data_IF_293843922028
#
_entry.id   IF_293843922028
#
_cell.length_a   1.000
_cell.length_b   1.000
_cell.length_c   1.000
_cell.angle_alpha   90.00
_cell.angle_beta   90.00
_cell.angle_gamma   90.00
#
_symmetry.space_group_name_H-M   'P 1'
#
loop_
_entity.id
_entity.type
_entity.pdbx_description
1 polymer ?
#
# COMPACT_ATOMS: atom_id res chain seq x y z
N UNK A 1 13.86 -18.71 -7.97
CA UNK A 1 15.34 -17.72 -7.36
C UNK A 1 15.16 -17.48 -6.27
N UNK A 2 14.84 -16.14 -5.91
CA UNK A 2 14.48 -15.50 -4.75
C UNK A 2 14.25 -16.12 -3.85
N UNK A 3 13.00 -17.05 -3.58
CA UNK A 3 12.06 -17.53 -2.85
C UNK A 3 13.01 -18.84 -2.03
N UNK A 4 14.05 -19.46 -3.47
CA UNK A 4 14.69 -20.30 -2.54
C UNK A 4 15.89 -19.93 -1.91
N UNK A 5 16.29 -18.94 -2.13
CA UNK A 5 18.02 -17.82 -1.51
C UNK A 5 16.50 -17.67 0.03
N UNK A 6 15.81 -16.54 -0.13
CA UNK A 6 15.27 -16.82 1.06
C UNK A 6 14.97 -17.81 2.26
N UNK A 7 14.50 -18.93 1.68
CA UNK A 7 14.31 -20.38 2.82
C UNK A 7 15.74 -20.27 2.88
N UNK A 8 17.13 -20.48 1.84
CA UNK A 8 17.85 -21.00 2.57
C UNK A 8 18.79 -19.89 3.58
N UNK A 9 18.68 -19.06 3.65
CA UNK A 9 19.48 -17.47 4.64
C UNK A 9 18.10 -17.35 5.43
N UNK A 10 17.10 -17.48 5.51
CA UNK A 10 16.33 -17.04 6.91
C UNK A 10 15.73 -17.99 7.07
N UNK A 11 15.26 -19.24 6.85
CA UNK A 11 15.02 -20.35 7.12
C UNK A 11 13.75 -20.13 7.56
N UNK A 12 13.08 -19.28 5.77
CA UNK A 12 11.74 -18.83 6.14
C UNK A 12 11.01 -19.41 5.18
N UNK A 13 9.90 -19.73 5.35
CA UNK A 13 8.56 -20.42 4.16
C UNK A 13 7.28 -19.84 4.38
N UNK A 14 6.99 -19.00 3.81
CA UNK A 14 5.69 -17.99 3.65
C UNK A 14 4.54 -19.06 4.03
N UNK A 15 4.34 -20.46 3.82
CA UNK A 15 3.58 -21.01 4.12
C UNK A 15 3.30 -21.31 5.60
N UNK A 16 4.02 -21.30 6.55
CA UNK A 16 4.21 -21.08 7.82
C UNK A 16 4.09 -19.87 8.56
N UNK A 17 4.29 -18.28 7.93
CA UNK A 17 4.06 -17.38 7.87
C UNK A 17 2.26 -17.16 7.25
N UNK A 18 1.82 -17.29 6.48
CA UNK A 18 0.62 -16.37 5.81
C UNK A 18 -0.86 -17.01 6.71
N UNK A 19 -0.59 -18.40 7.72
CA UNK A 19 -1.88 -18.27 8.40
C UNK A 19 -1.88 -17.39 9.83
N UNK A 20 -1.04 -16.68 9.98
CA UNK A 20 -1.07 -15.64 10.85
C UNK A 20 -1.49 -13.83 10.48
N UNK A 21 -1.35 -13.74 9.36
CA UNK A 21 -1.95 -12.27 8.64
C UNK A 21 -3.29 -12.87 7.77
N UNK A 22 -4.31 -12.83 8.81
CA UNK A 22 -5.68 -12.82 8.63
C UNK A 22 -5.93 -11.63 8.48
N UNK A 23 -6.71 -11.42 7.26
CA UNK A 23 -7.05 -9.53 7.07
C UNK A 23 -7.94 -8.93 7.89
N UNK A 24 -8.64 -9.75 8.65
CA UNK A 24 -9.57 -8.94 9.56
C UNK A 24 -8.68 -8.56 10.95
N UNK A 25 -7.96 -9.73 11.58
CA UNK A 25 -6.56 -8.94 12.51
C UNK A 25 -5.61 -7.89 12.05
N UNK A 26 -5.41 -7.85 10.64
CA UNK A 26 -4.91 -7.15 10.09
C UNK A 26 -5.14 -5.84 9.95
N UNK A 27 -6.82 -5.58 9.91
CA UNK A 27 -7.03 -4.24 9.69
C UNK A 27 -7.59 -3.98 11.16
N UNK A 28 -7.40 -4.90 12.47
CA UNK A 28 -7.72 -4.16 13.34
C UNK A 28 -6.36 -3.90 14.14
N UNK A 29 -5.42 -4.70 13.81
CA UNK A 29 -4.24 -3.62 13.57
C UNK A 29 -3.81 -2.47 13.36
N UNK A 30 -4.25 -2.24 12.31
CA UNK A 30 -4.30 -0.76 11.80
C UNK A 30 -4.72 0.27 12.54
N UNK A 31 -6.32 -0.27 12.41
CA UNK A 31 -7.03 0.78 13.10
C UNK A 31 -6.42 0.72 15.03
N UNK A 32 -5.77 -0.22 15.80
CA UNK A 32 -5.25 0.09 17.08
C UNK A 32 -4.17 1.04 16.91
N UNK A 33 -3.14 0.82 15.72
CA UNK A 33 -2.06 1.94 15.35
C UNK A 33 -2.87 3.38 15.72
N UNK A 34 -3.72 3.60 14.14
CA UNK A 34 -4.11 4.78 14.18
C UNK A 34 -5.07 5.27 16.02
N UNK A 35 -5.46 4.38 16.32
CA UNK A 35 -6.37 5.18 18.14
C UNK A 35 -5.02 5.04 18.98
N UNK A 36 -3.96 4.68 18.80
CA UNK A 36 -2.35 5.35 19.90
C UNK A 36 -1.93 6.14 19.16
N UNK A 37 -1.74 6.47 17.91
CA UNK A 37 -1.23 7.29 17.34
C UNK A 37 -1.99 8.96 17.58
N UNK A 38 -3.30 8.48 17.16
CA UNK A 38 -4.32 9.62 16.52
C UNK A 38 -5.04 10.30 17.69
N UNK A 39 -5.82 8.98 17.98
CA UNK A 39 -7.27 9.04 19.21
C UNK A 39 -7.96 8.85 18.40
N UNK A 40 -7.96 8.15 16.99
CA UNK A 40 -9.53 7.98 16.19
C UNK A 40 -9.70 6.69 16.42
N UNK A 41 -11.04 6.57 16.21
CA UNK A 41 -12.30 5.23 16.96
C UNK A 41 -12.84 4.78 15.72
N UNK A 42 -12.84 3.43 15.42
CA UNK A 42 -13.20 3.35 14.13
C UNK A 42 -14.64 2.35 14.55
N UNK A 43 -15.39 2.50 14.30
CA UNK A 43 -17.03 1.92 14.61
C UNK A 43 -17.77 1.43 13.15
N UNK A 44 -18.22 -0.09 13.21
CA UNK A 44 -18.89 -0.11 12.02
C UNK A 44 -20.21 0.36 11.52
N UNK A 45 -19.81 0.94 10.28
CA UNK A 45 -21.42 1.44 10.24
C UNK A 45 -22.73 0.55 8.83
N UNK A 46 -23.34 0.17 9.02
CA UNK A 46 -24.32 0.35 7.76
C UNK A 46 -24.81 1.39 6.98
N UNK A 47 -24.44 1.33 5.67
CA UNK A 47 -24.22 2.40 4.86
C UNK A 47 -24.79 1.70 3.67
N UNK A 48 -25.88 2.81 2.67
CA UNK A 48 -25.59 1.87 1.10
C UNK A 48 -24.28 2.11 0.40
N UNK A 49 -23.51 1.07 0.04
CA UNK A 49 -21.94 0.87 -0.44
C UNK A 49 -22.25 -0.05 -1.41
N UNK A 50 -21.31 0.59 -3.05
CA UNK A 50 -21.67 0.19 -4.27
C UNK A 50 -21.75 -1.15 -4.71
N UNK A 51 -20.61 -1.96 -3.48
CA UNK A 51 -20.73 -3.36 -3.33
C UNK A 51 -20.73 -4.17 -2.59
N UNK A 52 -21.56 -5.10 -2.41
CA UNK A 52 -21.79 -6.28 -1.11
C UNK A 52 -20.44 -6.57 0.14
N UNK A 53 -19.21 -6.58 -0.73
CA UNK A 53 -17.86 -6.53 0.14
C UNK A 53 -17.33 -5.77 0.59
N UNK A 54 -17.62 -4.28 0.25
CA UNK A 54 -17.28 -3.23 1.09
C UNK A 54 -17.76 -2.87 2.15
N UNK A 55 -17.21 -2.40 3.21
CA UNK A 55 -17.31 -1.88 4.54
C UNK A 55 -17.02 -0.94 4.17
N UNK A 56 -17.96 -0.34 5.95
CA UNK A 56 -17.72 1.19 6.52
C UNK A 56 -17.48 1.22 7.70
N UNK A 57 -16.97 2.38 7.94
CA UNK A 57 -16.86 2.81 9.40
C UNK A 57 -16.92 3.96 9.59
N UNK A 58 -17.70 4.42 10.65
CA UNK A 58 -17.38 6.21 11.00
C UNK A 58 -16.51 5.98 11.97
N UNK A 59 -15.43 7.00 11.54
CA UNK A 59 -14.36 7.66 12.11
C UNK A 59 -14.19 8.94 12.62
N UNK A 60 -14.04 8.51 14.22
CA UNK A 60 -14.28 9.63 15.90
C UNK A 60 -13.33 9.93 16.22
N UNK A 61 -13.41 11.00 16.78
CA UNK A 61 -12.11 11.35 17.67
C UNK A 61 -12.42 12.12 18.33
N UNK A 62 -12.35 11.88 20.13
CA UNK A 62 -12.85 12.24 21.52
C UNK A 62 -14.41 12.45 21.01
N UNK A 63 -15.31 11.58 20.67
CA UNK A 63 -16.48 11.44 20.20
C UNK A 63 -17.17 12.11 19.51
N UNK A 64 -16.42 12.88 18.55
CA UNK A 64 -16.61 13.79 17.44
C UNK A 64 -16.34 13.11 15.86
N UNK A 65 -17.16 13.37 15.14
CA UNK A 65 -16.97 12.34 13.89
C UNK A 65 -15.99 13.32 13.12
N UNK A 66 -15.44 12.49 12.30
CA UNK A 66 -13.76 12.90 11.78
C UNK A 66 -14.33 12.89 9.91
N UNK A 67 -14.21 11.43 10.10
CA UNK A 67 -14.79 10.67 8.72
C UNK A 67 -15.42 9.85 7.84
N UNK A 68 -15.89 8.99 7.66
CA UNK A 68 -16.21 7.85 6.83
C UNK A 68 -15.20 7.25 6.10
N UNK A 69 -14.73 6.39 6.82
CA UNK A 69 -13.80 5.16 5.85
C UNK A 69 -14.76 3.87 5.08
N UNK A 70 -14.28 3.47 3.69
CA UNK A 70 -14.27 2.10 3.43
C UNK A 70 -13.12 1.48 3.03
N UNK A 71 -13.89 0.36 3.23
CA UNK A 71 -12.35 -0.64 3.01
C UNK A 71 -13.16 -1.41 1.81
N UNK A 72 -12.89 -1.90 0.70
CA UNK A 72 -12.74 -2.36 -0.56
C UNK A 72 -11.63 -3.60 -0.77
N UNK A 73 -11.57 -4.98 0.10
CA UNK A 73 -10.09 -5.25 0.07
C UNK A 73 -10.05 -6.29 -1.08
N UNK A 74 -11.38 -6.96 -1.75
CA UNK A 74 -10.99 -8.14 -2.41
C UNK A 74 -11.24 -8.01 -3.61
N UNK A 75 -10.60 -8.73 -4.38
CA UNK A 75 -10.03 -8.78 -5.73
C UNK A 75 -11.49 -9.48 -6.62
N UNK A 76 -11.77 -8.60 -7.84
CA UNK A 76 -12.96 -9.13 -8.51
C UNK A 76 -12.73 -8.68 -10.33
N UNK A 77 -13.45 -8.76 -10.71
CA UNK A 77 -13.39 -8.26 -12.49
C UNK A 77 -13.78 -7.57 -12.85
N UNK A 78 -14.32 -6.68 -11.83
CA UNK A 78 -14.84 -5.07 -12.40
C UNK A 78 -13.40 -4.29 -11.82
N UNK A 79 -12.63 -4.63 -10.91
CA UNK A 79 -11.33 -3.91 -10.33
C UNK A 79 -10.24 -4.32 -11.34
N UNK A 80 -9.17 -3.17 -11.42
CA UNK A 80 -8.28 -3.26 -11.97
C UNK A 80 -6.55 -3.60 -10.67
N UNK A 81 -6.03 -4.57 -11.34
CA UNK A 81 -5.08 -4.76 -9.95
C UNK A 81 -4.22 -3.56 -9.45
N UNK A 82 -3.69 -4.24 -8.49
CA UNK A 82 -2.69 -3.25 -7.31
C UNK A 82 -3.51 -2.77 -6.16
N UNK A 83 -3.41 -1.92 -5.23
CA UNK A 83 -3.73 -1.21 -4.38
C UNK A 83 -4.21 0.24 -4.73
N UNK A 84 -4.75 1.15 -4.27
CA UNK A 84 -4.93 2.50 -3.96
C UNK A 84 -6.12 3.20 -2.68
N UNK A 85 -5.99 4.09 -2.78
CA UNK A 85 -6.64 5.15 -1.59
C UNK A 85 -7.13 6.55 -2.57
N UNK A 86 -8.94 6.91 -2.24
CA UNK A 86 -8.70 8.00 -2.64
C UNK A 86 -10.31 8.49 -1.84
N UNK A 87 -10.24 9.55 -1.90
CA UNK A 87 -11.67 10.61 -1.24
C UNK A 87 -12.57 10.76 -2.64
N UNK A 88 -13.73 9.57 -2.18
CA UNK A 88 -15.01 10.36 -2.36
C UNK A 88 -15.03 11.56 -2.24
N UNK A 89 -15.05 12.09 -1.05
CA UNK A 89 -15.12 13.20 -0.67
C UNK A 89 -13.87 13.96 0.16
N UNK A 90 -13.79 14.96 -0.42
CA UNK A 90 -12.24 16.31 0.21
C UNK A 90 -12.32 16.13 1.44
N UNK A 91 -11.64 16.13 2.93
CA UNK A 91 -11.97 17.64 3.77
C UNK A 91 -11.76 18.81 3.16
N UNK A 92 -12.52 19.56 3.92
CA UNK A 92 -12.69 21.32 3.29
C UNK A 92 -13.37 22.18 4.83
N UNK A 93 -12.96 23.00 4.76
CA UNK A 93 -13.58 24.47 5.26
C UNK A 93 -14.41 25.34 5.06
N UNK A 94 -14.13 25.64 3.65
CA UNK A 94 -14.85 26.31 2.65
C UNK A 94 -15.14 25.76 1.18
N UNK A 95 -16.30 26.20 1.27
CA UNK A 95 -17.38 26.98 1.72
C UNK A 95 -17.93 26.43 2.57
N UNK A 96 -17.88 25.27 2.95
CA UNK A 96 -18.76 24.67 3.98
C UNK A 96 -18.04 23.98 4.49
N UNK A 97 -17.66 23.60 6.09
CA UNK A 97 -17.14 22.53 6.70
C UNK A 97 -17.76 20.97 6.11
N UNK A 98 -16.72 20.27 5.62
CA UNK A 98 -17.64 18.79 5.42
C UNK A 98 -16.25 17.77 5.44
N UNK A 99 -16.52 16.57 6.41
CA UNK A 99 -15.67 15.79 6.51
C UNK A 99 -15.13 14.68 5.73
N UNK A 100 -14.32 13.93 5.04
CA UNK A 100 -14.01 13.55 4.24
C UNK A 100 -14.58 11.73 4.24
N UNK A 101 -14.94 11.54 3.16
CA UNK A 101 -15.41 10.15 2.52
C UNK A 101 -14.24 9.81 2.00
N UNK A 102 -13.38 8.56 2.78
CA UNK A 102 -12.02 7.78 2.50
C UNK A 102 -12.79 6.57 1.85
N UNK A 103 -11.89 5.94 0.79
CA UNK A 103 -11.83 4.47 0.36
C UNK A 103 -10.33 4.03 0.09
N UNK A 104 -10.46 2.99 0.79
CA UNK A 104 -8.66 1.70 0.66
C UNK A 104 -9.57 0.72 -0.42
N UNK A 105 -8.92 0.59 -1.46
CA UNK A 105 -9.17 -0.60 -2.35
C UNK A 105 -7.91 -1.43 -2.39
N UNK A 106 -7.94 -2.68 -2.28
CA UNK A 106 -7.01 -4.05 -2.42
C UNK A 106 -7.90 -4.87 -3.44
N UNK A 107 -6.43 -5.93 -3.81
CA UNK A 107 -7.14 -7.01 -4.82
C UNK A 107 -6.64 -8.07 -3.88
N UNK A 108 -7.17 -8.62 -2.66
CA UNK A 108 -6.89 -10.04 -1.96
C UNK A 108 -7.63 -11.15 -2.61
N UNK A 109 -6.96 -12.17 -2.31
CA UNK A 109 -7.54 -13.33 -2.28
C UNK A 109 -8.95 -13.46 -1.75
N UNK A 110 -10.12 -13.42 -2.28
CA UNK A 110 -11.32 -13.51 -1.45
C UNK A 110 -11.11 -15.22 -0.69
N UNK A 111 -11.96 -15.33 0.37
CA UNK A 111 -11.86 -16.45 1.06
C UNK A 111 -12.89 -16.47 2.45
N UNK A 112 -13.58 -17.48 2.88
CA UNK A 112 -13.96 -17.13 4.00
C UNK A 112 -13.20 -16.85 5.24
N UNK A 113 -12.23 -17.28 5.24
CA UNK A 113 -10.92 -16.46 6.02
C UNK A 113 -9.81 -16.24 5.28
N UNK A 114 -9.85 -14.90 4.87
CA UNK A 114 -8.70 -13.92 3.86
C UNK A 114 -7.42 -14.30 4.69
N UNK A 115 -6.65 -14.93 4.08
CA UNK A 115 -5.11 -14.53 4.68
C UNK A 115 -3.99 -14.41 3.61
N UNK A 116 -3.20 -13.27 4.16
CA UNK A 116 -2.47 -12.59 3.26
C UNK A 116 -1.09 -13.22 3.90
N UNK A 117 -0.08 -12.65 2.74
CA UNK A 117 0.87 -12.65 2.79
C UNK A 117 1.60 -11.09 3.44
N UNK A 118 2.92 -11.36 3.85
CA UNK A 118 3.36 -10.44 4.38
C UNK A 118 3.52 -8.87 4.06
N UNK A 119 3.57 -8.92 2.25
CA UNK A 119 3.72 -8.04 1.31
C UNK A 119 2.02 -7.61 1.22
N UNK A 120 1.16 -8.25 1.43
CA UNK A 120 -0.34 -7.95 1.39
C UNK A 120 -0.74 -6.89 2.89
N UNK A 121 0.00 -7.66 3.35
CA UNK A 121 -0.49 -6.58 5.01
C UNK A 121 0.47 -5.28 4.82
N UNK A 122 1.64 -5.35 4.69
CA UNK A 122 2.24 -4.25 4.55
C UNK A 122 1.46 -3.31 3.15
N UNK A 123 0.94 -3.92 1.99
CA UNK A 123 -0.01 -2.49 1.13
C UNK A 123 -1.05 -2.56 1.86
N UNK A 124 -1.74 -2.91 3.08
CA UNK A 124 -3.09 -2.95 3.23
C UNK A 124 -2.76 -1.68 4.34
N UNK A 125 -1.47 -1.55 5.46
CA UNK A 125 -0.84 -0.30 6.02
C UNK A 125 0.05 0.38 5.33
N UNK A 126 0.03 0.06 4.23
CA UNK A 126 0.28 1.33 3.33
C UNK A 126 -0.61 2.18 2.48
N UNK A 127 -1.76 1.73 2.26
CA UNK A 127 -3.08 2.48 1.67
C UNK A 127 -3.89 2.95 2.47
N UNK A 128 -3.90 2.46 3.76
CA UNK A 128 -4.25 2.80 5.42
C UNK A 128 -3.63 4.47 5.68
N UNK A 129 -2.35 4.28 5.40
CA UNK A 129 -1.51 5.48 5.69
C UNK A 129 -1.91 6.73 4.71
N UNK A 130 -1.86 6.28 3.63
CA UNK A 130 -2.87 7.42 2.83
C UNK A 130 -4.51 8.16 3.15
N UNK A 131 -4.94 6.48 3.60
CA UNK A 131 -6.43 7.23 4.40
C UNK A 131 -6.07 8.04 5.55
N UNK A 132 -5.35 7.58 6.62
CA UNK A 132 -4.84 8.61 7.34
C UNK A 132 -4.61 10.31 7.39
N UNK A 133 -3.64 10.23 6.13
CA UNK A 133 -3.37 10.92 5.65
C UNK A 133 -4.71 12.34 4.92
N UNK A 134 -5.66 11.32 4.22
CA UNK A 134 -6.72 12.27 4.14
C UNK A 134 -8.14 12.52 5.71
N UNK A 135 -7.87 11.67 6.32
CA UNK A 135 -9.14 11.68 7.30
C UNK A 135 -8.46 12.33 8.34
N UNK A 136 -6.92 13.03 8.36
CA UNK A 136 -6.82 13.53 9.39
C UNK A 136 -6.35 15.49 8.98
N UNK A 137 -6.70 15.13 7.53
CA UNK A 137 -6.40 16.59 6.71
C UNK A 137 -7.88 17.90 7.74
N UNK A 138 -7.24 18.62 7.63
CA UNK A 138 -8.08 19.65 8.58
C UNK A 138 -7.54 21.17 7.95
N UNK A 139 -7.80 21.64 6.67
CA UNK A 139 -7.69 22.55 5.85
C UNK A 139 -8.66 23.46 5.06
N UNK A 140 -8.45 24.80 4.89
CA UNK A 140 -9.50 25.41 4.86
C UNK A 140 -10.00 25.21 3.20
N UNK A 141 -9.19 24.94 2.06
CA UNK A 141 -9.64 24.88 0.63
C UNK A 141 -9.49 23.04 -0.15
N UNK A 142 -10.20 22.64 -0.24
CA UNK A 142 -10.20 20.95 -1.23
C UNK A 142 -8.92 20.99 -1.66
N UNK A 143 -8.59 21.99 -2.54
CA UNK A 143 -7.43 21.12 -3.36
C UNK A 143 -6.43 21.05 -3.13
N UNK A 144 -5.84 21.80 -1.78
CA UNK A 144 -4.77 21.14 -0.81
C UNK A 144 -5.21 20.18 0.17
N UNK A 145 -6.48 19.57 0.52
CA UNK A 145 -6.85 18.35 1.08
C UNK A 145 -6.36 17.15 1.18
N UNK A 146 -5.67 16.23 2.12
CA UNK A 146 -4.92 15.30 2.29
C UNK A 146 -3.85 14.89 1.47
N UNK A 147 -3.93 13.53 0.03
CA UNK A 147 -3.28 14.01 -0.97
C UNK A 147 -2.94 14.44 -1.82
N UNK A 148 -3.87 15.81 -1.78
CA UNK A 148 -3.55 16.96 -2.64
C UNK A 148 -2.09 17.68 -2.18
N UNK A 149 -0.93 16.85 -2.14
CA UNK A 149 0.11 17.33 -2.08
C UNK A 149 1.16 17.30 -3.00
N UNK A 150 2.28 18.15 -2.97
CA UNK A 150 3.73 17.79 -3.61
C UNK A 150 3.48 15.78 -3.94
N UNK A 151 4.57 15.51 -5.35
CA UNK A 151 4.47 14.34 -5.71
C UNK A 151 5.32 13.59 -4.60
N UNK A 152 6.82 14.28 -4.25
CA UNK A 152 7.71 13.93 -3.46
C UNK A 152 7.44 13.73 -1.81
N UNK A 153 6.42 14.43 -1.34
CA UNK A 153 5.52 13.91 -0.24
C UNK A 153 4.55 12.89 -0.10
N UNK A 154 3.34 12.89 -1.30
CA UNK A 154 2.20 12.10 -0.79
C UNK A 154 2.86 10.65 -0.31
N UNK A 155 4.02 10.04 -0.75
CA UNK A 155 3.98 8.47 0.04
C UNK A 155 4.76 8.59 1.03
N UNK A 156 5.06 9.80 1.70
CA UNK A 156 5.53 10.02 3.35
C UNK A 156 4.90 9.46 4.41
N UNK A 157 3.46 9.86 4.14
CA UNK A 157 2.12 9.15 5.07
C UNK A 157 1.95 7.49 5.25
N UNK A 158 2.59 7.19 3.86
CA UNK A 158 1.97 5.40 3.36
C UNK A 158 2.71 5.09 3.99
N UNK A 159 4.17 4.77 3.42
CA UNK A 159 5.31 4.42 3.65
C UNK A 159 6.12 4.77 5.11
N UNK A 160 5.63 5.45 6.01
CA UNK A 160 5.73 5.44 7.06
C UNK A 160 4.91 4.89 8.07
N UNK A 161 3.61 5.06 7.77
CA UNK A 161 2.66 3.50 8.65
C UNK A 161 2.79 2.06 7.91
N UNK A 162 3.77 1.98 7.24
CA UNK A 162 4.04 0.51 6.68
C UNK A 162 5.14 0.25 8.09
N UNK A 163 5.73 0.98 8.44
CA UNK A 163 6.69 0.49 9.27
C UNK A 163 6.06 -0.16 11.08
N UNK A 164 4.61 0.45 11.05
CA UNK A 164 3.97 0.14 12.45
C UNK A 164 3.59 -1.66 12.17
N UNK A 165 3.59 -2.32 11.13
CA UNK A 165 3.04 -3.71 11.11
C UNK A 165 4.83 -4.36 11.35
N UNK A 166 5.69 -3.55 11.31
CA UNK A 166 6.69 -4.39 11.65
C UNK A 166 7.31 -4.20 13.51
N UNK A 167 6.26 -3.41 13.84
CA UNK A 167 6.60 -3.54 15.45
C UNK A 167 6.47 -4.74 16.14
N UNK A 168 7.22 -5.34 17.02
CA UNK A 168 6.70 -6.25 17.38
C UNK A 168 5.72 -6.74 18.53
N UNK A 169 5.10 -5.49 19.03
CA UNK A 169 4.32 -5.84 19.93
C UNK A 169 3.39 -5.73 19.11
N UNK A 170 2.99 -5.00 18.15
CA UNK A 170 1.59 -5.13 16.99
C UNK A 170 1.72 -6.63 16.19
N UNK A 171 2.29 -7.07 15.64
CA UNK A 171 3.01 -8.35 15.61
C UNK A 171 2.15 -9.36 16.57
N UNK A 172 3.10 -9.51 17.80
CA UNK A 172 2.76 -10.27 18.79
C UNK A 172 1.32 -10.33 19.78
N UNK A 173 0.29 -8.98 19.01
CA UNK A 173 -0.96 -8.95 19.56
C UNK A 173 -1.55 -8.87 18.22
N UNK A 174 -1.71 -9.40 17.21
CA UNK A 174 -2.23 -9.17 15.95
C UNK A 174 -2.28 -10.31 15.29
N UNK A 175 -0.73 -10.88 14.75
CA UNK A 175 -0.72 -11.85 14.16
C UNK A 175 -0.92 -13.47 14.94
N UNK A 176 -2.27 -13.66 14.60
CA UNK A 176 -2.39 -14.91 15.42
C UNK A 176 -2.85 -15.54 14.32
N UNK A 177 -2.78 -17.42 14.86
CA UNK A 177 -2.61 -18.82 13.75
C UNK A 177 -4.46 -18.74 13.56
N UNK A 178 -4.62 -18.25 12.87
CA UNK A 178 -6.05 -18.74 11.42
C UNK A 178 -6.53 -20.00 12.85
N UNK A 179 -6.38 -20.64 12.71
CA UNK A 179 -6.94 -21.53 13.23
C UNK A 179 -7.16 -22.19 14.81
N UNK A 180 -5.40 -21.78 15.19
CA UNK A 180 -5.29 -21.99 16.87
C UNK A 180 -5.90 -20.99 17.92
N UNK A 181 -6.06 -19.73 17.27
CA UNK A 181 -5.67 -17.75 17.87
C UNK A 181 -4.50 -17.73 18.13
N UNK A 182 -3.58 -18.73 18.78
CA UNK A 182 -2.49 -18.87 18.83
C UNK A 182 -1.19 -17.62 18.43
N UNK A 183 -0.96 -16.72 18.93
CA UNK A 183 -0.10 -15.83 18.67
C UNK A 183 1.39 -16.22 18.27
N UNK A 184 1.68 -15.49 17.15
CA UNK A 184 3.07 -15.83 16.32
C UNK A 184 4.44 -16.44 17.23
N UNK A 185 5.21 -17.32 16.86
CA UNK A 185 5.94 -17.70 17.92
C UNK A 185 7.12 -16.94 17.58
N UNK A 186 7.49 -16.18 19.01
CA UNK A 186 8.85 -15.57 18.45
C UNK A 186 9.68 -15.87 17.73
N UNK A 187 10.06 -17.32 17.65
CA UNK A 187 11.32 -17.71 16.43
C UNK A 187 10.89 -17.09 15.22
N UNK A 188 9.66 -17.70 14.69
CA UNK A 188 9.02 -17.18 13.35
C UNK A 188 9.01 -15.76 13.63
N UNK A 189 8.45 -14.68 14.65
CA UNK A 189 8.75 -13.44 14.01
C UNK A 189 10.03 -12.91 14.12
N UNK A 190 11.07 -13.12 14.74
CA UNK A 190 12.40 -13.03 14.47
C UNK A 190 12.65 -13.35 12.89
N UNK A 191 12.27 -14.22 12.55
CA UNK A 191 12.68 -14.32 11.00
C UNK A 191 12.30 -13.70 9.89
N UNK A 192 10.77 -13.24 10.12
CA UNK A 192 10.14 -12.05 9.86
C UNK A 192 10.88 -11.30 9.77
N UNK A 193 11.35 -10.84 10.83
CA UNK A 193 12.02 -9.23 10.79
C UNK A 193 13.37 -9.60 10.14
N UNK A 194 14.20 -10.44 10.78
CA UNK A 194 15.47 -10.52 9.72
C UNK A 194 15.34 -10.60 8.16
N UNK A 195 14.46 -11.03 7.71
CA UNK A 195 13.96 -11.06 6.35
C UNK A 195 13.63 -10.14 5.45
N UNK A 196 13.19 -8.74 5.99
CA UNK A 196 12.61 -7.63 5.71
C UNK A 196 13.45 -6.84 4.88
N UNK A 197 14.88 -7.02 5.17
CA UNK A 197 15.35 -6.23 3.68
C UNK A 197 16.30 -7.59 2.94
N UNK A 198 15.40 -8.54 3.13
CA UNK A 198 16.20 -9.47 1.66
C UNK A 198 15.02 -9.23 0.54
N UNK A 199 16.78 -9.42 -0.57
CA UNK A 199 16.57 -9.05 -1.83
C UNK A 199 16.62 -7.13 -1.91
N UNK A 200 16.70 -6.13 -1.18
CA UNK A 200 16.85 -5.05 -1.08
C UNK A 200 17.75 -4.03 -2.10
N UNK A 201 18.57 -4.92 -2.53
CA UNK A 201 19.39 -4.43 -3.42
C UNK A 201 18.83 -4.85 -4.89
N UNK A 202 18.17 -5.85 -5.64
CA UNK A 202 17.39 -5.95 -6.63
C UNK A 202 15.80 -5.47 -6.77
N UNK A 203 15.59 -5.32 -5.37
CA UNK A 203 14.00 -4.38 -5.62
C UNK A 203 14.64 -2.76 -6.10
N UNK A 204 15.54 -2.06 -5.04
CA UNK A 204 15.82 -1.09 -5.46
C UNK A 204 16.66 -0.62 -7.17
N UNK A 205 17.11 -1.70 -7.57
CA UNK A 205 17.30 -1.55 -8.25
C UNK A 205 16.32 -1.23 -10.02
N UNK A 206 15.03 -2.26 -9.78
CA UNK A 206 13.95 -2.82 -10.12
C UNK A 206 13.43 -1.62 -10.41
N UNK A 207 13.22 -0.75 -9.45
CA UNK A 207 12.82 0.49 -9.08
C UNK A 207 12.98 1.38 -9.41
N UNK A 208 14.53 1.55 -9.64
CA UNK A 208 15.32 3.12 -10.25
C UNK A 208 15.44 2.98 -11.50
N UNK A 209 15.33 1.45 -12.11
CA UNK A 209 15.42 0.88 -13.85
C UNK A 209 14.02 1.76 -14.21
N UNK A 210 13.01 1.64 -13.46
CA UNK A 210 11.90 2.36 -13.83
C UNK A 210 11.46 4.08 -13.92
N UNK A 211 12.12 4.29 -12.86
CA UNK A 211 12.24 5.93 -12.95
C UNK A 211 13.91 6.34 -13.81
N UNK A 212 14.62 5.49 -13.96
CA UNK A 212 15.58 6.18 -15.04
C UNK A 212 14.99 6.13 -16.94
N UNK A 213 14.20 5.21 -16.90
CA UNK A 213 13.39 4.72 -18.35
C UNK A 213 12.66 6.07 -18.37
N UNK A 214 11.55 6.11 -17.07
CA UNK A 214 10.38 7.50 -17.87
C UNK A 214 11.15 8.75 -17.47
N UNK A 215 12.72 9.17 -16.83
CA UNK A 215 13.26 10.38 -16.75
C UNK A 215 14.05 10.59 -18.12
N UNK A 216 14.45 9.68 -18.90
CA UNK A 216 15.19 9.64 -20.67
C UNK A 216 14.07 9.89 -20.88
N UNK A 217 12.59 9.15 -21.55
CA UNK A 217 11.68 9.16 -22.45
C UNK A 217 11.58 11.18 -22.32
N UNK A 218 10.91 11.49 -20.86
CA UNK A 218 10.94 12.92 -20.63
C UNK A 218 11.70 13.95 -20.96
N UNK A 219 12.83 13.58 -20.98
CA UNK A 219 14.11 14.69 -21.00
C UNK A 219 14.67 14.47 -22.89
N UNK A 220 14.57 14.03 -23.30
CA UNK A 220 15.02 13.53 -24.61
C UNK A 220 13.84 13.22 -25.83
N UNK A 221 14.79 13.29 -26.74
CA UNK A 221 13.77 13.27 -28.21
C UNK A 221 12.97 12.08 -28.12
N UNK A 222 11.64 11.74 -28.38
CA UNK A 222 10.90 10.68 -28.57
C UNK A 222 11.72 9.95 -29.38
N UNK A 223 11.70 8.52 -29.34
CA UNK A 223 12.43 7.92 -30.29
C UNK A 223 11.64 7.14 -30.87
N UNK A 224 12.43 6.47 -32.02
CA UNK A 224 11.33 5.97 -33.07
C UNK A 224 11.23 4.61 -32.79
N UNK A 225 11.84 4.20 -31.89
CA UNK A 225 11.34 2.56 -31.48
C UNK A 225 11.48 2.65 -29.89
N UNK A 226 10.65 3.07 -29.03
CA UNK A 226 10.44 2.82 -27.84
C UNK A 226 11.15 1.55 -27.02
N UNK A 227 11.05 0.45 -27.40
CA UNK A 227 11.25 -0.58 -26.71
C UNK A 227 12.42 -0.71 -26.89
N UNK A 228 12.88 -0.61 -28.13
CA UNK A 228 14.89 -0.48 -28.06
C UNK A 228 15.42 0.41 -27.60
N UNK A 229 14.89 1.54 -27.50
CA UNK A 229 15.18 2.73 -26.44
C UNK A 229 15.50 2.17 -24.73
N UNK A 230 14.31 1.81 -24.53
CA UNK A 230 14.19 0.71 -23.32
C UNK A 230 15.22 0.01 -22.68
N UNK A 231 15.53 -1.31 -23.76
CA UNK A 231 16.58 -1.76 -23.47
C UNK A 231 18.28 -1.52 -23.93
N UNK A 232 18.40 -0.53 -24.47
CA UNK A 232 19.59 0.43 -24.40
C UNK A 232 19.82 1.26 -23.22
N UNK A 233 18.59 1.88 -22.55
CA UNK A 233 18.64 2.04 -20.96
C UNK A 233 19.24 1.28 -19.74
N UNK A 234 18.64 0.05 -19.94
CA UNK A 234 18.76 -1.02 -19.16
C UNK A 234 20.20 -2.11 -19.19
N UNK A 235 20.81 -1.67 -20.67
CA UNK A 235 22.06 -2.37 -20.80
C UNK A 235 22.73 -1.35 -20.13
N UNK A 236 22.63 0.30 -20.28
CA UNK A 236 23.68 1.12 -19.85
C UNK A 236 23.50 0.33 -18.69
N UNK A 237 22.48 0.53 -17.86
CA UNK A 237 22.83 0.38 -16.26
C UNK A 237 23.13 -1.32 -15.70
N UNK A 238 23.95 -2.30 -17.25
CA UNK A 238 24.54 -3.29 -16.90
C UNK A 238 22.88 -4.81 -16.26
N UNK A 239 21.88 -4.26 -16.39
CA UNK A 239 20.60 -4.78 -15.87
C UNK A 239 21.06 -6.48 -16.80
N UNK A 240 20.76 -7.78 -16.32
CA UNK A 240 20.96 -8.99 -16.91
C UNK A 240 19.95 -9.26 -17.53
N UNK A 241 20.24 -9.30 -19.21
CA UNK A 241 19.08 -9.38 -20.06
C UNK A 241 18.14 -10.71 -19.72
N UNK A 242 18.35 -11.40 -19.00
CA UNK A 242 17.18 -12.00 -18.13
C UNK A 242 15.97 -11.70 -17.11
N UNK A 243 16.33 -10.56 -16.96
CA UNK A 243 15.41 -9.48 -15.75
C UNK A 243 14.89 -8.55 -16.61
N UNK A 244 12.97 -8.81 -17.09
CA UNK A 244 12.10 -7.68 -18.06
C UNK A 244 11.99 -6.78 -16.47
N UNK A 245 11.83 -5.78 -17.35
CA UNK A 245 11.49 -4.33 -16.47
C UNK A 245 10.31 -4.53 -15.67
N UNK A 246 9.96 -4.57 -14.83
CA UNK A 246 8.97 -4.26 -14.15
C UNK A 246 7.63 -3.37 -14.84
N UNK A 247 7.67 -2.27 -14.78
CA UNK A 247 7.06 -1.47 -15.35
C UNK A 247 7.50 -0.75 -17.22
N UNK A 248 7.69 -2.35 -17.62
CA UNK A 248 8.02 -2.31 -18.87
C UNK A 248 7.11 -0.87 -19.76
N UNK A 249 7.63 -0.13 -20.42
CA UNK A 249 6.58 0.59 -21.10
C UNK A 249 5.54 0.98 -21.86
N UNK A 250 5.40 -0.57 -22.53
CA UNK A 250 3.66 -0.65 -23.23
C UNK A 250 2.77 -0.72 -21.98
N UNK A 251 3.28 -1.05 -20.64
CA UNK A 251 1.99 -1.66 -19.23
C UNK A 251 2.52 -0.10 -18.66
N UNK A 252 2.97 0.48 -18.63
CA UNK A 252 3.57 1.46 -17.24
C UNK A 252 2.88 3.71 -17.84
N UNK A 253 1.11 3.17 -17.99
CA UNK A 253 0.52 3.85 -18.40
C UNK A 253 0.62 5.22 -17.63
N UNK A 254 1.11 5.01 -15.91
CA UNK A 254 1.20 6.23 -15.12
C UNK A 254 2.07 7.34 -15.17
N UNK A 255 3.39 7.02 -16.64
CA UNK A 255 4.37 8.06 -16.70
C UNK A 255 3.86 8.98 -17.83
N UNK A 256 2.32 8.52 -18.91
CA UNK A 256 1.93 8.76 -19.44
C UNK A 256 0.88 9.42 -19.65
N UNK A 257 -0.27 9.54 -18.35
CA UNK A 257 -1.39 9.52 -18.45
C UNK A 257 -2.06 10.79 -17.60
N UNK A 258 -0.80 11.79 -17.36
CA UNK A 258 -1.27 13.36 -16.74
C UNK A 258 0.29 13.46 -16.13
N UNK A 259 1.26 14.94 -15.34
CA UNK A 259 1.45 15.50 -15.57
C UNK A 259 2.00 15.09 -14.03
N UNK A 260 1.40 13.94 -13.54
CA UNK A 260 1.87 14.13 -11.80
C UNK A 260 3.17 12.82 -11.91
N UNK A 261 3.07 11.52 -12.53
CA UNK A 261 4.23 10.64 -12.91
C UNK A 261 5.37 11.14 -13.81
N UNK A 262 4.88 12.06 -14.67
CA UNK A 262 6.44 11.96 -15.82
C UNK A 262 7.29 12.54 -15.11
N UNK A 263 8.35 12.06 -15.81
CA UNK A 263 9.67 12.50 -15.16
C UNK A 263 10.07 12.52 -13.72
N UNK A 264 9.15 12.09 -12.99
CA UNK A 264 8.77 12.12 -11.58
C UNK A 264 8.32 11.19 -10.59
N UNK A 265 8.63 9.51 -11.25
CA UNK A 265 7.47 8.03 -10.58
C UNK A 265 9.13 8.06 -9.86
N UNK A 266 8.32 8.94 -7.97
CA UNK A 266 9.16 8.97 -7.12
C UNK A 266 10.56 8.94 -6.62
#
# INVERSE_FOLDING_TARGET
YAERRRKAEHDLDEAEVKPYFQLEQMIAAAFDCATRLFGLQFTPVNVPLYHRDCRAWEVTRGGHHVALFIGDYFARGSKRSGAWCSAMRSQAKFPKTRAPIVINVCNFAKAERALLSFDDARTLFHEFGHALHQILSNVTYETVSGTSVSRDFVELPSQLFEHWLEVPEVLQRFATHAETGAPMPRVLLDKVLAAANFDMGFQTVEYIASAMVDLVYHTSEVPADIIARQCDILNDMELPHAITMRHATPHFAHVFSGGHYASAYY
#
